data_IF_537029805937
#
_entry.id   IF_537029805937
#
_cell.length_a   1.000
_cell.length_b   1.000
_cell.length_c   1.000
_cell.angle_alpha   90.00
_cell.angle_beta   90.00
_cell.angle_gamma   90.00
#
_symmetry.space_group_name_H-M   'P 1'
#
loop_
_entity.id
_entity.type
_entity.pdbx_description
1 polymer ?
#
# COMPACT_ATOMS: atom_id res chain seq x y z
N UNK A 1 -14.28 -16.89 -2.92
CA UNK A 1 -14.51 -15.74 -4.00
C UNK A 1 -14.46 -14.75 -2.48
N UNK A 2 -13.85 -13.80 -2.31
CA UNK A 2 -13.66 -13.18 -1.27
C UNK A 2 -15.26 -12.17 -1.46
N UNK A 3 -15.32 -11.90 0.10
CA UNK A 3 -17.01 -10.81 0.10
C UNK A 3 -16.37 -9.09 0.51
N UNK A 4 -14.75 -9.56 1.14
CA UNK A 4 -14.18 -8.66 1.52
C UNK A 4 -12.60 -8.09 1.61
N UNK A 5 -12.36 -6.66 0.88
CA UNK A 5 -11.42 -6.21 0.56
C UNK A 5 -11.03 -5.00 0.99
N UNK A 6 -10.15 -4.58 1.73
CA UNK A 6 -9.64 -3.27 2.63
C UNK A 6 -8.80 -2.63 2.25
N UNK A 7 -8.05 -3.11 1.17
CA UNK A 7 -6.47 -2.43 1.35
C UNK A 7 -6.01 -2.89 -0.37
N UNK A 8 -6.38 -1.87 -1.25
CA UNK A 8 -6.22 -1.82 -2.62
C UNK A 8 -5.68 -0.13 -2.76
N UNK A 9 -5.04 0.08 -3.70
CA UNK A 9 -4.98 1.08 -4.32
C UNK A 9 -5.33 2.09 -6.01
N UNK A 10 -5.28 2.77 -5.89
CA UNK A 10 -5.99 3.50 -7.22
C UNK A 10 -4.73 4.28 -7.93
N UNK A 11 -4.83 4.63 -9.29
CA UNK A 11 -3.79 5.70 -9.31
C UNK A 11 -3.23 6.87 -8.59
N UNK A 12 -4.30 7.54 -7.74
CA UNK A 12 -3.86 8.65 -6.67
C UNK A 12 -2.48 7.76 -5.83
N UNK A 13 -2.05 6.82 -5.91
CA UNK A 13 -1.19 6.36 -5.38
C UNK A 13 0.20 6.19 -6.37
N UNK A 14 0.11 7.15 -7.40
CA UNK A 14 1.67 6.76 -7.85
C UNK A 14 2.23 5.21 -9.06
N UNK A 15 1.68 4.39 -7.92
CA UNK A 15 2.05 2.95 -8.35
C UNK A 15 0.82 2.60 -8.97
N UNK A 16 -0.38 3.00 -8.18
CA UNK A 16 -1.77 2.10 -8.89
C UNK A 16 -2.11 2.15 -10.05
N UNK A 17 -2.84 1.50 -10.69
CA UNK A 17 -3.05 1.57 -12.44
C UNK A 17 -4.62 2.35 -12.39
N UNK A 18 -5.64 2.08 -11.68
CA UNK A 18 -7.32 1.92 -11.86
C UNK A 18 -7.86 3.20 -11.31
N UNK A 19 -8.56 3.95 -12.02
CA UNK A 19 -9.37 5.04 -11.21
C UNK A 19 -10.00 4.39 -10.10
N UNK A 20 -10.60 5.28 -8.97
CA UNK A 20 -11.34 4.49 -8.10
C UNK A 20 -13.03 4.08 -9.07
N UNK A 21 -13.50 4.40 -9.69
CA UNK A 21 -14.18 3.64 -10.20
C UNK A 21 -14.27 2.48 -10.77
N UNK A 22 -13.26 2.36 -11.55
CA UNK A 22 -12.77 0.86 -12.01
C UNK A 22 -12.82 -0.24 -10.98
N UNK A 23 -11.92 0.67 -10.05
CA UNK A 23 -11.53 -0.14 -8.84
C UNK A 23 -13.08 -1.10 -8.44
N UNK A 24 -14.11 0.06 -7.91
CA UNK A 24 -15.19 -0.53 -7.56
C UNK A 24 -16.12 -1.09 -8.88
N UNK A 25 -15.80 -1.44 -9.77
CA UNK A 25 -16.73 -1.84 -10.53
C UNK A 25 -15.92 -3.38 -10.94
N UNK A 26 -14.72 -3.49 -10.78
CA UNK A 26 -13.90 -4.63 -10.61
C UNK A 26 -14.43 -5.43 -8.90
N UNK A 27 -14.04 -5.17 -8.76
CA UNK A 27 -14.59 -5.58 -7.21
C UNK A 27 -16.30 -5.85 -7.07
N UNK A 28 -17.05 -5.43 -7.56
CA UNK A 28 -18.12 -5.82 -7.46
C UNK A 28 -18.34 -6.82 -8.58
N UNK A 29 -17.36 -6.71 -9.62
CA UNK A 29 -17.77 -8.21 -10.59
C UNK A 29 -17.69 -8.99 -9.99
N UNK A 30 -16.16 -9.28 -9.12
CA UNK A 30 -14.77 -10.06 -8.54
C UNK A 30 -15.66 -11.03 -6.87
N UNK A 31 -17.18 -9.86 -6.63
CA UNK A 31 -18.16 -10.33 -5.83
C UNK A 31 -17.93 -10.15 -4.83
N UNK A 32 -16.80 -8.84 -4.48
CA UNK A 32 -16.41 -7.76 -3.38
C UNK A 32 -17.74 -6.99 -3.18
N UNK A 33 -17.95 -6.95 -1.61
CA UNK A 33 -19.77 -6.79 -1.31
C UNK A 33 -18.91 -4.99 0.08
N UNK A 34 -17.73 -5.59 0.41
CA UNK A 34 -17.29 -4.68 1.23
C UNK A 34 -15.81 -4.36 0.81
N UNK A 35 -15.62 -2.88 0.85
CA UNK A 35 -13.97 -2.61 0.28
C UNK A 35 -13.95 -1.25 1.05
N UNK A 36 -12.34 -1.04 0.78
CA UNK A 36 -11.78 0.29 0.91
C UNK A 36 -10.55 0.39 -0.18
N UNK A 37 -10.08 1.83 -0.53
CA UNK A 37 -9.48 2.13 -1.57
C UNK A 37 -8.44 2.92 -0.47
N UNK A 38 -7.13 2.20 -0.09
CA UNK A 38 -6.08 2.79 0.96
C UNK A 38 -4.80 3.45 -0.06
N UNK A 39 -5.64 4.66 -0.76
CA UNK A 39 -4.13 5.08 -0.98
C UNK A 39 -3.12 5.81 -0.23
N UNK A 40 -1.77 5.61 -0.86
CA UNK A 40 -0.64 6.44 -0.20
C UNK A 40 -0.68 7.89 -0.37
N UNK A 41 -0.85 8.50 1.27
CA UNK A 41 -0.65 9.60 1.61
C UNK A 41 -1.58 10.24 1.17
N UNK A 42 -2.68 9.75 0.30
CA UNK A 42 -3.97 10.27 -0.31
C UNK A 42 -5.35 9.70 0.09
N UNK A 43 -6.11 10.55 0.08
CA UNK A 43 -7.63 10.68 0.48
C UNK A 43 -8.65 10.73 -0.71
N UNK A 44 -8.24 11.22 -2.24
CA UNK A 44 -8.82 11.87 -3.26
C UNK A 44 -9.60 10.38 -4.21
N UNK A 45 -9.13 9.38 -3.68
CA UNK A 45 -10.42 8.21 -4.42
C UNK A 45 -11.10 8.23 -3.26
N UNK A 46 -11.41 8.79 -2.00
CA UNK A 46 -12.81 8.12 -1.16
C UNK A 46 -14.01 8.46 -1.77
N UNK A 47 -14.21 9.63 -1.94
CA UNK A 47 -15.58 10.74 -2.57
C UNK A 47 -16.03 9.40 -4.16
N UNK A 48 -15.41 9.51 -4.79
CA UNK A 48 -15.67 8.96 -5.90
C UNK A 48 -16.36 7.45 -5.68
N UNK A 49 -15.23 6.23 -5.09
CA UNK A 49 -15.38 5.34 -4.78
C UNK A 49 -16.91 4.86 -4.14
N UNK A 50 -17.13 5.65 -2.40
CA UNK A 50 -18.00 5.54 -2.01
C UNK A 50 -19.21 6.14 -2.77
N UNK A 51 -19.13 7.25 -3.87
CA UNK A 51 -20.37 7.20 -4.26
C UNK A 51 -20.75 6.17 -5.24
N UNK A 52 -19.71 5.45 -5.98
CA UNK A 52 -20.16 4.38 -7.57
C UNK A 52 -20.29 3.13 -6.24
N UNK A 53 -19.75 3.00 -5.11
CA UNK A 53 -20.11 1.87 -4.36
C UNK A 53 -21.85 1.60 -3.49
N UNK A 54 -22.10 2.56 -3.15
CA UNK A 54 -23.96 3.26 -3.12
C UNK A 54 -24.75 2.95 -4.13
N UNK A 55 -24.11 3.14 -5.67
CA UNK A 55 -25.00 2.91 -6.86
C UNK A 55 -24.78 1.86 -6.98
N UNK A 56 -23.53 0.51 -6.67
CA UNK A 56 -23.89 -0.57 -6.68
C UNK A 56 -24.34 -1.70 -5.44
N UNK A 57 -24.85 -0.79 -4.51
CA UNK A 57 -25.63 -1.65 -3.49
C UNK A 57 -24.33 -1.94 -2.39
N UNK A 58 -22.92 -1.74 -2.44
CA UNK A 58 -21.46 -2.04 -1.47
C UNK A 58 -21.41 -1.16 -0.72
N UNK A 59 -20.61 -1.78 0.13
CA UNK A 59 -19.91 -0.77 1.30
C UNK A 59 -18.63 -0.46 1.45
N UNK A 60 -18.61 1.32 1.34
CA UNK A 60 -17.40 1.37 0.92
C UNK A 60 -17.19 2.04 2.33
N UNK A 61 -15.62 1.99 2.55
CA UNK A 61 -14.86 2.38 3.78
C UNK A 61 -13.90 3.21 3.39
N UNK A 62 -14.18 4.62 3.91
CA UNK A 62 -13.36 5.35 3.58
C UNK A 62 -12.03 5.45 4.19
N UNK A 63 -10.86 5.38 3.39
CA UNK A 63 -9.46 5.16 4.25
C UNK A 63 -8.25 6.24 3.58
N UNK A 64 -7.42 5.75 3.95
CA UNK A 64 -6.16 6.20 3.62
C UNK A 64 -4.99 4.97 3.80
N UNK A 65 -3.61 4.64 3.12
CA UNK A 65 -2.75 4.36 3.52
C UNK A 65 -1.76 5.16 4.03
N UNK A 66 -1.16 4.92 5.32
CA UNK A 66 -0.38 6.79 5.63
C UNK A 66 1.58 5.74 5.72
N UNK A 67 2.67 6.49 5.37
CA UNK A 67 3.68 6.15 4.91
C UNK A 67 4.05 7.18 6.54
N UNK A 68 4.49 6.23 7.63
CA UNK A 68 4.91 6.83 8.99
C UNK A 68 6.38 6.18 9.34
N UNK A 69 7.15 6.53 10.37
CA UNK A 69 8.21 6.09 10.98
C UNK A 69 8.20 5.91 12.33
N UNK A 70 8.25 4.28 12.63
CA UNK A 70 8.79 4.18 14.15
C UNK A 70 10.41 3.00 14.26
N UNK A 71 10.93 3.35 15.49
CA UNK A 71 12.31 3.16 15.86
C UNK A 71 13.09 3.17 14.89
N UNK A 72 12.93 4.70 13.45
CA UNK A 72 14.07 4.60 12.67
C UNK A 72 13.85 3.61 11.48
N UNK A 73 12.50 2.68 11.47
CA UNK A 73 11.88 2.14 10.40
C UNK A 73 10.46 2.47 9.77
N UNK A 74 11.17 2.51 8.26
CA UNK A 74 9.83 3.03 7.69
C UNK A 74 8.44 1.80 7.77
N UNK A 75 7.39 2.23 7.98
CA UNK A 75 6.08 1.68 7.98
C UNK A 75 5.11 2.07 7.38
N UNK A 76 3.80 1.23 7.28
CA UNK A 76 2.24 1.79 6.55
C UNK A 76 1.58 1.50 7.68
N UNK A 77 0.69 2.47 7.79
CA UNK A 77 -0.66 2.30 8.57
C UNK A 77 -2.04 2.91 7.88
N UNK A 78 -3.03 1.46 7.81
CA UNK A 78 -4.40 2.00 7.40
C UNK A 78 -4.99 2.79 8.02
N UNK A 79 -5.57 4.32 8.07
CA UNK A 79 -6.79 4.81 8.63
C UNK A 79 -8.11 4.45 7.56
N UNK A 80 -8.62 3.64 8.67
CA UNK A 80 -10.12 3.47 8.15
C UNK A 80 -11.49 4.16 9.13
N UNK A 81 -12.21 4.21 8.21
CA UNK A 81 -13.58 5.33 9.03
C UNK A 81 -13.08 6.65 9.02
N UNK A 82 -12.22 7.53 7.97
CA UNK A 82 -12.22 8.56 8.32
C UNK A 82 -12.54 9.83 7.77
N UNK A 83 -12.83 10.60 8.02
CA UNK A 83 -13.28 12.08 7.43
C UNK A 83 -12.79 12.62 5.95
N UNK A 84 -13.22 13.39 5.32
CA UNK A 84 -12.74 14.16 4.41
C UNK A 84 -12.18 15.67 5.01
N UNK A 85 -11.03 15.24 5.62
CA UNK A 85 -10.33 16.46 5.90
C UNK A 85 -9.26 17.22 5.21
N UNK A 86 -8.96 18.78 5.46
CA UNK A 86 -7.78 19.33 5.46
C UNK A 86 -6.33 18.49 5.77
N UNK A 87 -6.24 18.09 6.77
CA UNK A 87 -5.24 17.66 7.01
C UNK A 87 -4.63 16.30 6.42
N UNK A 88 -5.45 15.61 5.92
CA UNK A 88 -4.56 14.73 5.06
C UNK A 88 -4.27 14.94 4.05
N UNK A 89 -5.08 15.75 3.01
CA UNK A 89 -4.27 16.96 2.04
C UNK A 89 -3.12 17.37 2.65
N UNK A 90 -3.14 17.86 3.14
CA UNK A 90 -1.87 18.47 3.52
C UNK A 90 -0.79 17.56 4.00
N UNK A 91 -0.87 16.15 4.34
CA UNK A 91 -0.07 15.22 4.64
C UNK A 91 0.30 14.67 3.30
N UNK A 92 -0.65 14.51 2.44
CA UNK A 92 -0.19 13.89 1.10
C UNK A 92 0.41 15.02 0.15
N UNK A 93 0.17 16.68 -0.03
CA UNK A 93 1.20 17.15 -0.76
C UNK A 93 2.36 17.47 -0.19
N UNK A 94 2.93 17.62 1.28
CA UNK A 94 3.78 17.70 1.59
C UNK A 94 4.88 16.29 1.33
N UNK A 95 4.40 15.19 1.00
CA UNK A 95 4.90 13.89 0.93
C UNK A 95 5.37 14.06 -0.49
N UNK A 96 4.05 14.40 -1.70
CA UNK A 96 4.29 14.32 -2.88
C UNK A 96 5.59 15.19 -3.07
N UNK A 97 5.59 16.59 -2.57
CA UNK A 97 6.31 17.70 -2.97
C UNK A 97 8.20 16.74 -2.47
N UNK A 98 8.30 16.43 -1.41
CA UNK A 98 9.70 15.84 -0.94
C UNK A 98 10.07 14.48 -2.21
N UNK A 99 8.92 13.76 -2.61
CA UNK A 99 8.84 12.74 -3.33
C UNK A 99 9.58 13.32 -4.53
N UNK A 100 8.77 14.45 -5.64
CA UNK A 100 9.24 15.28 -6.62
C UNK A 100 10.77 15.77 -6.18
N UNK A 101 11.09 16.52 -4.90
CA UNK A 101 12.47 16.97 -4.79
C UNK A 101 13.24 15.51 -5.11
N UNK A 102 12.72 14.59 -4.62
CA UNK A 102 13.59 13.33 -4.60
C UNK A 102 14.11 12.61 -6.33
N UNK A 103 12.55 13.22 -7.37
CA UNK A 103 12.90 12.33 -8.55
C UNK A 103 14.20 12.05 -9.33
N UNK A 104 14.79 13.57 -9.04
CA UNK A 104 15.64 13.64 -10.02
C UNK A 104 16.84 12.92 -9.55
N UNK A 105 17.41 12.98 -8.30
CA UNK A 105 18.30 12.17 -7.76
C UNK A 105 18.05 10.69 -7.62
N UNK A 106 17.10 9.90 -7.98
CA UNK A 106 16.77 8.57 -7.66
C UNK A 106 17.11 8.46 -9.08
N UNK A 107 16.49 9.12 -10.49
CA UNK A 107 17.20 8.94 -11.83
C UNK A 107 19.05 8.81 -11.60
N UNK A 108 19.87 10.23 -11.19
CA UNK A 108 20.82 10.30 -11.11
C UNK A 108 21.32 8.67 -10.47
N UNK A 109 21.40 8.00 -9.25
CA UNK A 109 21.04 6.49 -8.54
C UNK A 109 21.17 5.72 -9.28
N UNK A 110 20.13 5.71 -10.02
CA UNK A 110 19.83 4.94 -11.13
C UNK A 110 20.78 4.64 -12.24
N UNK A 111 21.07 5.80 -12.72
CA UNK A 111 22.03 5.49 -13.73
C UNK A 111 23.87 5.56 -13.15
N UNK A 112 24.08 5.81 -12.07
CA UNK A 112 24.98 5.17 -11.66
C UNK A 112 25.27 3.49 -11.11
N UNK A 113 24.19 3.27 -11.39
CA UNK A 113 24.20 1.48 -11.22
C UNK A 113 24.31 0.86 -12.74
N UNK A 114 24.82 1.59 -14.10
CA UNK A 114 25.17 1.68 -15.12
C UNK A 114 24.04 1.81 -16.53
N UNK A 115 22.81 2.03 -15.50
CA UNK A 115 22.02 2.60 -16.81
C UNK A 115 21.94 3.76 -17.26
N UNK A 116 20.96 3.98 -18.47
CA UNK A 116 21.15 5.51 -18.72
C UNK A 116 19.53 5.69 -19.25
N UNK A 117 19.07 6.29 -18.43
CA UNK A 117 17.35 6.23 -18.16
C UNK A 117 17.50 8.01 -18.84
N UNK A 118 16.95 8.55 -19.27
CA UNK A 118 16.75 9.82 -19.17
C UNK A 118 15.36 10.29 -18.37
N UNK A 119 15.28 11.81 -18.22
CA UNK A 119 13.97 12.26 -17.67
C UNK A 119 12.92 12.15 -18.61
N UNK A 120 12.39 11.84 -19.90
CA UNK A 120 11.70 11.63 -20.75
C UNK A 120 10.76 10.59 -20.76
N UNK A 121 11.37 9.28 -20.72
CA UNK A 121 11.27 8.13 -19.75
C UNK A 121 10.40 7.80 -18.81
N UNK A 122 10.54 8.44 -17.73
CA UNK A 122 10.07 8.72 -16.49
C UNK A 122 9.16 10.06 -16.67
N UNK A 123 8.93 10.97 -17.24
CA UNK A 123 7.73 11.68 -17.31
C UNK A 123 6.79 11.28 -18.11
N UNK A 124 7.08 10.18 -18.97
CA UNK A 124 5.99 9.46 -19.69
C UNK A 124 5.02 8.55 -18.81
N UNK A 125 5.73 7.99 -17.50
CA UNK A 125 4.87 7.32 -16.77
C UNK A 125 4.06 7.95 -15.82
N UNK A 126 5.03 8.93 -15.29
CA UNK A 126 4.76 10.03 -13.99
C UNK A 126 3.54 10.80 -14.79
N UNK A 127 2.31 11.17 -13.59
CA UNK A 127 1.24 12.14 -13.75
C UNK A 127 1.65 13.63 -13.22
N UNK A 128 2.27 13.22 -12.26
CA UNK A 128 2.45 14.73 -11.22
C UNK A 128 3.95 15.43 -11.15
N UNK A 129 4.85 14.38 -11.69
CA UNK A 129 6.48 14.22 -11.37
C UNK A 129 7.07 13.86 -10.45
N UNK A 130 6.17 12.54 -9.57
CA UNK A 130 6.98 11.64 -9.07
C UNK A 130 7.15 10.48 -9.76
N UNK A 131 8.98 9.82 -9.47
CA UNK A 131 9.44 8.97 -9.98
C UNK A 131 9.35 8.03 -8.94
N UNK A 132 8.69 6.80 -8.91
CA UNK A 132 9.16 5.71 -7.84
C UNK A 132 9.51 4.66 -8.63
N UNK A 133 10.29 3.89 -7.79
CA UNK A 133 10.85 2.66 -7.82
C UNK A 133 10.42 2.14 -8.96
N UNK A 134 9.29 1.73 -8.73
CA UNK A 134 8.41 0.77 -9.68
C UNK A 134 8.42 1.05 -11.14
N UNK A 135 8.14 2.31 -11.64
CA UNK A 135 8.55 3.29 -12.94
C UNK A 135 9.85 3.31 -13.40
N UNK A 136 10.71 3.34 -12.34
CA UNK A 136 12.41 2.68 -13.16
C UNK A 136 12.26 1.33 -13.41
N UNK A 137 12.09 0.69 -12.23
CA UNK A 137 11.42 -0.90 -13.02
C UNK A 137 10.99 -1.43 -14.31
N UNK A 138 9.58 -0.45 -14.49
CA UNK A 138 9.29 -0.70 -15.93
C UNK A 138 9.66 0.27 -16.82
N UNK A 139 10.43 1.44 -16.89
CA UNK A 139 11.20 1.54 -17.85
C UNK A 139 12.51 1.06 -18.69
N UNK A 140 13.14 0.45 -17.32
CA UNK A 140 14.33 -0.48 -17.73
C UNK A 140 14.02 -2.06 -18.30
N UNK A 141 12.86 -2.27 -17.43
CA UNK A 141 12.26 -3.83 -18.24
C UNK A 141 11.93 -3.86 -19.47
N UNK A 142 11.46 -2.65 -20.09
CA UNK A 142 10.62 -2.45 -21.00
C UNK A 142 11.52 -1.74 -22.12
N UNK A 143 13.14 -1.59 -22.03
CA UNK A 143 14.15 -0.88 -22.85
C UNK A 143 14.82 -2.05 -23.64
N UNK A 144 14.67 -2.14 -24.45
CA UNK A 144 15.27 -3.10 -25.48
C UNK A 144 16.84 -3.34 -25.41
N UNK A 145 17.64 -1.68 -25.01
CA UNK A 145 18.85 -2.00 -25.00
C UNK A 145 19.58 -2.32 -23.77
N UNK A 146 18.55 -3.42 -22.52
CA UNK A 146 18.73 -3.92 -21.69
C UNK A 146 18.24 -5.08 -21.28
N UNK A 147 17.79 -5.76 -22.56
CA UNK A 147 17.65 -7.13 -22.78
C UNK A 147 18.23 -8.39 -21.61
N UNK A 148 19.13 -8.39 -21.94
CA UNK A 148 20.61 -9.00 -21.45
C UNK A 148 21.47 -8.48 -20.19
N UNK A 149 20.59 -7.27 -19.57
CA UNK A 149 21.71 -6.69 -18.84
C UNK A 149 21.10 -8.01 -17.38
N UNK A 150 22.26 -8.47 -17.10
CA UNK A 150 22.31 -9.03 -15.76
C UNK A 150 21.95 -8.21 -14.79
N UNK A 151 21.48 -7.56 -13.99
CA UNK A 151 20.72 -6.51 -12.75
C UNK A 151 19.34 -7.30 -13.16
N UNK A 152 18.99 -6.86 -14.55
CA UNK A 152 17.66 -6.87 -14.45
C UNK A 152 17.06 -8.02 -15.01
N UNK A 153 18.04 -9.38 -14.99
CA UNK A 153 17.74 -10.40 -15.33
C UNK A 153 16.55 -11.34 -13.97
N UNK A 154 16.77 -11.31 -13.08
CA UNK A 154 15.87 -11.65 -12.10
C UNK A 154 14.24 -11.80 -12.00
N UNK A 155 14.26 -10.26 -12.63
CA UNK A 155 13.12 -9.71 -12.80
C UNK A 155 12.34 -10.14 -14.42
N UNK A 156 12.72 -10.45 -15.03
CA UNK A 156 12.53 -11.52 -16.40
C UNK A 156 11.31 -11.93 -16.33
N UNK A 157 10.52 -12.71 -17.34
CA UNK A 157 9.47 -14.03 -17.42
C UNK A 157 10.48 -15.34 -17.09
N UNK A 158 10.06 -16.34 -15.73
CA UNK A 158 10.37 -17.12 -15.44
C UNK A 158 11.41 -17.33 -14.24
N UNK A 159 11.99 -16.45 -14.01
CA UNK A 159 13.20 -15.52 -13.35
C UNK A 159 12.73 -15.70 -11.80
N UNK A 160 13.58 -15.62 -10.79
CA UNK A 160 12.73 -15.85 -9.44
C UNK A 160 12.04 -14.13 -9.05
N UNK A 161 12.22 -13.57 -9.20
CA UNK A 161 11.59 -12.02 -9.09
C UNK A 161 11.05 -11.26 -9.83
N UNK A 162 10.03 -12.24 -10.87
CA UNK A 162 9.36 -12.28 -12.06
C UNK A 162 8.21 -12.31 -11.94
N UNK A 163 7.16 -12.45 -10.52
CA UNK A 163 6.26 -12.30 -10.11
C UNK A 163 5.27 -11.07 -10.05
N UNK A 164 5.90 -9.95 -9.71
CA UNK A 164 6.12 -9.01 -9.38
C UNK A 164 6.90 -8.05 -9.86
N UNK A 165 7.20 -7.75 -10.93
CA UNK A 165 8.76 -7.47 -11.33
C UNK A 165 9.37 -6.25 -11.00
N UNK A 166 8.05 -4.70 -11.17
CA UNK A 166 8.13 -4.07 -10.64
C UNK A 166 8.94 -3.41 -9.70
N UNK A 167 7.90 -3.68 -8.50
CA UNK A 167 7.78 -3.38 -7.22
C UNK A 167 8.91 -4.49 -6.41
N UNK A 168 8.98 -5.65 -7.13
CA UNK A 168 10.50 -6.33 -6.43
C UNK A 168 11.73 -6.12 -6.77
N UNK A 169 11.87 -4.61 -7.80
CA UNK A 169 13.12 -3.88 -8.08
C UNK A 169 12.69 -2.50 -7.54
N UNK A 170 11.43 -2.39 -7.04
CA UNK A 170 11.82 -1.35 -5.82
C UNK A 170 11.90 -1.57 -4.39
N UNK A 171 12.22 -3.06 -4.15
CA UNK A 171 12.30 -3.25 -3.12
C UNK A 171 13.91 -3.71 -2.31
N UNK A 172 14.41 -3.80 -4.04
CA UNK A 172 15.70 -4.39 -4.06
C UNK A 172 16.80 -3.02 -4.47
N UNK A 173 16.10 -1.63 -5.06
CA UNK A 173 17.20 -0.93 -5.43
C UNK A 173 16.32 0.67 -4.62
N UNK A 174 15.15 0.73 -4.12
CA UNK A 174 14.33 1.94 -3.90
C UNK A 174 14.59 1.99 -2.63
N UNK A 175 14.08 0.60 -1.82
CA UNK A 175 13.57 0.57 -0.38
C UNK A 175 14.58 1.20 0.82
N UNK A 176 14.35 1.62 1.67
CA UNK A 176 15.13 1.88 3.10
C UNK A 176 16.43 1.05 3.19
N UNK A 177 17.30 1.45 2.68
CA UNK A 177 18.68 1.10 3.34
C UNK A 177 19.35 0.67 1.47
N UNK A 178 18.74 0.65 0.39
CA UNK A 178 18.86 -0.10 -0.73
C UNK A 178 20.14 1.15 -1.61
N UNK A 179 20.75 0.89 -2.55
CA UNK A 179 21.60 1.86 -3.27
C UNK A 179 21.09 2.74 -3.98
N UNK A 180 19.67 3.03 -4.53
CA UNK A 180 18.73 4.23 -4.93
C UNK A 180 17.76 4.77 -3.87
N UNK A 181 17.90 4.63 -2.81
CA UNK A 181 17.35 5.01 -1.64
C UNK A 181 17.57 6.82 -1.62
N UNK A 182 16.21 6.95 -1.06
CA UNK A 182 16.17 8.77 -0.81
C UNK A 182 15.78 8.73 -0.31
N UNK A 183 15.78 9.35 1.01
CA UNK A 183 15.35 9.78 2.38
C UNK A 183 13.58 10.78 2.05
N UNK A 184 13.09 10.24 2.29
CA UNK A 184 11.76 10.83 2.65
C UNK A 184 11.11 11.45 4.22
N UNK A 185 10.87 12.34 5.04
CA UNK A 185 10.72 12.33 6.28
C UNK A 185 8.77 12.25 6.23
N UNK A 186 8.69 11.15 6.80
CA UNK A 186 7.22 10.94 7.03
C UNK A 186 6.96 11.15 8.46
N UNK A 187 5.37 10.97 8.64
CA UNK A 187 5.37 11.29 10.12
C UNK A 187 6.19 10.43 11.26
N UNK A 188 5.46 10.54 12.71
CA UNK A 188 6.04 9.57 13.36
C UNK A 188 4.85 8.71 13.27
N UNK A 189 5.05 7.00 14.12
CA UNK A 189 3.72 6.00 14.06
C UNK A 189 2.69 7.17 14.68
N UNK A 190 3.20 7.45 16.27
CA UNK A 190 2.49 8.51 16.73
C UNK A 190 1.92 9.66 16.82
N UNK A 191 2.12 10.29 15.70
CA UNK A 191 1.87 11.38 15.02
C UNK A 191 0.50 10.78 13.81
N UNK A 192 1.01 9.95 13.42
CA UNK A 192 -0.30 8.96 12.20
C UNK A 192 -1.35 8.76 13.31
N UNK A 193 -1.19 7.91 14.14
CA UNK A 193 -2.35 7.34 14.37
C UNK A 193 -3.06 8.68 15.50
N UNK A 194 -2.35 9.74 15.80
CA UNK A 194 -3.23 10.51 16.74
C UNK A 194 -4.11 11.35 15.19
N UNK A 195 -3.36 11.53 14.13
CA UNK A 195 -4.23 12.10 13.52
C UNK A 195 -5.27 11.29 12.52
N UNK A 196 -4.98 10.27 12.07
CA UNK A 196 -6.33 9.20 12.02
C UNK A 196 -7.16 9.02 13.77
N UNK A 197 -6.89 8.76 14.31
CA UNK A 197 -8.03 9.11 15.67
C UNK A 197 -8.76 10.48 15.53
N UNK A 198 -7.82 11.84 15.68
CA UNK A 198 -8.58 13.22 15.50
C UNK A 198 -9.75 13.09 14.17
N UNK A 199 -9.55 12.51 13.34
CA UNK A 199 -10.54 12.52 11.99
C UNK A 199 -11.39 10.94 12.40
N UNK A 200 -11.68 10.57 13.16
CA UNK A 200 -12.63 9.39 13.19
C UNK A 200 -12.46 8.32 13.01
N UNK A 201 -11.26 8.24 12.60
CA UNK A 201 -10.55 6.54 11.89
C UNK A 201 -10.06 6.30 13.03
N UNK A 202 -10.32 4.72 12.30
CA UNK A 202 -9.69 3.28 13.15
C UNK A 202 -7.76 3.24 12.63
N UNK A 203 -6.88 3.35 13.91
CA UNK A 203 -5.02 3.39 12.84
C UNK A 203 -5.31 1.72 12.92
N UNK A 204 -4.58 0.98 12.09
CA UNK A 204 -4.70 -0.48 11.93
C UNK A 204 -2.88 -0.51 10.86
N UNK A 205 -2.17 -1.41 11.49
CA UNK A 205 -0.94 -1.76 11.20
C UNK A 205 -0.82 -2.73 9.36
N UNK A 206 -0.70 -1.94 8.20
CA UNK A 206 -0.70 -2.62 7.29
C UNK A 206 0.23 -3.86 7.25
N UNK A 207 0.08 -5.22 6.64
CA UNK A 207 0.82 -6.22 6.22
C UNK A 207 1.72 -6.42 7.17
N UNK A 208 1.81 -6.68 8.73
CA UNK A 208 2.68 -6.70 9.54
C UNK A 208 3.78 -7.81 9.29
N UNK A 209 3.73 -8.56 8.56
CA UNK A 209 4.82 -9.85 8.13
C UNK A 209 6.22 -9.04 7.65
N UNK A 210 5.65 -8.13 6.36
CA UNK A 210 6.52 -7.34 5.67
C UNK A 210 7.39 -6.12 6.29
N UNK A 211 5.97 -5.18 6.72
CA UNK A 211 6.36 -4.05 8.11
C UNK A 211 7.27 -4.35 9.13
N UNK A 212 7.11 -5.50 9.82
CA UNK A 212 7.83 -5.28 10.82
C UNK A 212 9.21 -6.57 11.20
N UNK A 213 9.46 -7.01 9.71
CA UNK A 213 10.53 -7.80 9.09
C UNK A 213 10.50 -8.86 10.31
N UNK A 214 9.88 -9.80 10.75
CA UNK A 214 10.33 -10.82 11.87
C UNK A 214 10.17 -10.30 13.18
N UNK A 215 9.88 -8.84 13.78
CA UNK A 215 9.98 -8.08 15.25
C UNK A 215 8.63 -8.34 14.83
N UNK A 216 8.18 -9.29 15.23
CA UNK A 216 6.32 -9.25 15.19
C UNK A 216 6.06 -8.87 16.79
N UNK A 217 7.06 -8.97 18.17
CA UNK A 217 6.48 -8.21 19.43
C UNK A 217 6.21 -6.52 19.11
N UNK A 218 7.23 -5.78 18.05
CA UNK A 218 6.37 -4.59 18.45
C UNK A 218 5.01 -4.35 18.16
N UNK A 219 4.62 -5.34 17.44
CA UNK A 219 2.67 -4.82 18.06
C UNK A 219 2.44 -4.95 18.99
N UNK A 220 2.82 -5.05 20.54
CA UNK A 220 2.28 -4.77 21.61
C UNK A 220 2.62 -3.44 21.89
N UNK A 221 4.08 -2.89 21.94
CA UNK A 221 4.22 -1.31 21.94
C UNK A 221 3.64 -0.53 21.07
N UNK A 222 3.17 -0.91 19.93
CA UNK A 222 2.48 0.37 18.64
C UNK A 222 0.94 -0.22 19.38
N UNK A 223 0.14 -1.08 19.99
CA UNK A 223 -0.85 -1.31 20.80
C UNK A 223 -0.87 -0.07 21.80
N UNK A 224 0.26 -0.20 22.55
CA UNK A 224 0.72 0.90 23.96
C UNK A 224 0.36 2.32 23.61
N UNK A 225 1.23 2.49 22.27
CA UNK A 225 1.01 3.71 21.65
C UNK A 225 -0.47 4.00 20.85
N UNK A 226 -1.45 3.23 20.63
CA UNK A 226 -2.67 3.21 20.92
C UNK A 226 -3.36 3.17 18.94
N UNK A 227 -2.05 2.06 18.26
CA UNK A 227 -2.72 1.27 17.73
C UNK A 227 -3.81 0.00 17.80
N UNK A 228 -5.03 0.42 16.83
CA UNK A 228 -6.11 -0.10 16.93
C UNK A 228 -6.29 -1.42 16.18
N UNK A 229 -5.76 -1.81 15.55
CA UNK A 229 -5.68 -3.03 14.66
C UNK A 229 -4.80 -3.36 14.00
N UNK A 230 -4.62 -4.33 13.68
CA UNK A 230 -3.65 -5.32 12.25
C UNK A 230 -4.14 -5.72 11.17
N UNK A 231 -3.54 -5.56 10.14
CA UNK A 231 -4.06 -6.33 8.70
C UNK A 231 -3.35 -7.90 8.93
N UNK A 232 -4.61 -8.79 9.19
CA UNK A 232 -3.86 -9.79 9.87
C UNK A 232 -3.94 -10.44 8.34
N UNK A 233 -4.51 -10.63 7.01
CA UNK A 233 -4.89 -11.40 6.25
C UNK A 233 -4.65 -10.31 5.04
N UNK A 234 -2.96 -10.86 4.35
CA UNK A 234 -2.43 -9.87 3.34
C UNK A 234 -2.34 -10.94 2.11
N UNK A 235 -1.59 -10.77 1.05
CA UNK A 235 -1.71 -11.33 -0.09
C UNK A 235 -0.06 -11.58 0.16
N UNK A 236 0.85 -10.78 0.86
CA UNK A 236 2.47 -11.09 1.46
C UNK A 236 2.12 -12.28 2.05
N UNK A 237 1.47 -12.28 2.84
CA UNK A 237 1.59 -13.28 4.21
C UNK A 237 1.94 -14.84 3.95
N UNK A 238 2.31 -15.27 4.11
CA UNK A 238 2.06 -16.85 4.42
C UNK A 238 1.14 -17.72 5.77
N UNK A 239 0.67 -18.75 5.52
CA UNK A 239 -0.85 -18.76 6.24
C UNK A 239 0.24 -18.85 7.57
N UNK A 240 1.12 -19.28 8.34
CA UNK A 240 1.65 -19.12 9.40
C UNK A 240 1.78 -17.44 10.09
N UNK A 241 2.04 -16.71 9.46
CA UNK A 241 1.90 -15.04 9.62
C UNK A 241 0.41 -14.71 9.96
N UNK A 242 -0.59 -15.34 8.77
CA UNK A 242 -1.61 -14.51 8.95
C UNK A 242 -2.19 -15.37 10.15
N UNK A 243 -1.75 -16.23 10.95
CA UNK A 243 -2.53 -17.01 11.60
C UNK A 243 -1.85 -16.61 13.18
N UNK A 244 -0.81 -16.16 12.74
CA UNK A 244 -0.06 -15.55 14.13
C UNK A 244 -0.68 -14.43 14.42
N UNK A 245 -0.95 -13.47 13.23
CA UNK A 245 -1.75 -11.93 13.66
C UNK A 245 -2.85 -12.26 14.03
N UNK A 246 -3.42 -12.86 13.15
CA UNK A 246 -5.13 -12.83 13.89
C UNK A 246 -5.63 -13.66 15.62
N UNK A 247 -4.39 -14.83 15.61
CA UNK A 247 -4.38 -15.23 17.42
C UNK A 247 -4.59 -13.93 18.00
N UNK A 248 -3.44 -12.92 17.57
CA UNK A 248 -2.44 -11.95 18.49
C UNK A 248 -3.49 -10.88 18.32
N UNK A 249 -3.93 -10.26 17.64
CA UNK A 249 -4.94 -9.79 17.14
C UNK A 249 -6.14 -9.76 18.44
N UNK A 250 -6.46 -11.03 18.10
CA UNK A 250 -7.88 -11.72 19.65
C UNK A 250 -7.21 -11.46 21.01
N UNK A 251 -5.82 -11.84 21.22
CA UNK A 251 -5.56 -11.48 22.51
C UNK A 251 -4.98 -10.24 23.00
N UNK A 252 -4.86 -9.25 22.09
CA UNK A 252 -5.02 -7.85 22.39
C UNK A 252 -6.40 -7.29 22.27
N UNK A 253 -7.24 -7.79 21.48
CA UNK A 253 -8.79 -7.33 21.60
C UNK A 253 -8.67 -6.02 20.91
N UNK A 254 -7.96 -5.92 19.45
CA UNK A 254 -7.83 -5.14 18.74
C UNK A 254 -8.42 -5.56 17.38
N UNK A 255 -8.96 -4.30 16.38
CA UNK A 255 -9.78 -4.66 15.35
C UNK A 255 -8.59 -5.45 14.57
N UNK A 256 -8.94 -6.74 13.34
CA UNK A 256 -8.38 -7.45 12.35
C UNK A 256 -8.96 -7.41 10.84
N UNK A 257 -8.04 -6.86 9.92
CA UNK A 257 -8.61 -7.05 8.67
C UNK A 257 -8.08 -7.63 8.06
N UNK A 258 -8.48 -7.50 6.59
CA UNK A 258 -7.88 -8.66 5.37
C UNK A 258 -7.55 -7.40 4.47
N UNK A 259 -6.92 -7.71 3.52
CA UNK A 259 -6.72 -6.63 2.37
C UNK A 259 -5.46 -7.39 0.80
N UNK A 260 -5.95 -6.97 -0.19
CA UNK A 260 -5.31 -7.81 -0.79
C UNK A 260 -3.43 -7.22 -1.54
N UNK A 261 -3.68 -5.53 -1.06
CA UNK A 261 -2.63 -4.83 -1.38
C UNK A 261 -2.92 -4.79 -3.08
N UNK A 262 -3.82 -4.94 -3.83
CA UNK A 262 -3.69 -4.56 -5.37
C UNK A 262 -3.37 -3.23 -6.13
N UNK A 263 -2.64 -2.89 -6.60
CA UNK A 263 -2.32 -2.04 -7.54
C UNK A 263 -2.10 -2.60 -9.06
N UNK A 264 -2.80 -3.58 -9.36
CA UNK A 264 -2.60 -3.58 -11.10
C UNK A 264 -1.75 -3.95 -11.69
N UNK A 265 -1.30 -3.39 -12.87
CA UNK A 265 0.36 -3.80 -13.65
C UNK A 265 1.45 -3.57 -12.96
N UNK A 266 1.48 -3.11 -11.24
CA UNK A 266 2.63 -2.92 -10.66
C UNK A 266 2.69 -4.35 -9.76
N UNK A 267 2.39 -5.05 -9.51
CA UNK A 267 1.66 -6.21 -8.79
C UNK A 267 0.93 -6.81 -9.52
N UNK A 268 1.51 -7.68 -10.70
CA UNK A 268 0.64 -8.54 -11.51
C UNK A 268 0.12 -9.65 -11.10
N UNK A 269 0.83 -10.19 -9.99
CA UNK A 269 0.69 -11.55 -9.24
C UNK A 269 -0.61 -11.06 -8.27
N UNK A 270 -0.80 -9.90 -7.87
CA UNK A 270 -2.24 -9.87 -6.51
C UNK A 270 -3.11 -9.56 -7.32
N UNK A 271 -4.56 -10.22 -6.93
CA UNK A 271 -5.59 -10.33 -7.60
C UNK A 271 -6.42 -9.93 -6.45
N UNK A 272 -7.76 -9.37 -6.82
CA UNK A 272 -8.96 -8.44 -5.63
C UNK A 272 -9.14 -9.73 -5.15
N UNK A 273 -9.29 -9.31 -3.65
CA UNK A 273 -9.54 -10.70 -2.70
C UNK A 273 -8.59 -11.40 -2.40
N UNK A 274 -7.50 -11.65 -3.02
CA UNK A 274 -5.96 -12.35 -2.66
C UNK A 274 -5.39 -12.68 -1.41
N UNK A 275 -6.15 -11.90 -0.11
CA UNK A 275 -5.42 -12.38 1.13
C UNK A 275 -5.54 -13.72 1.87
N UNK A 276 -6.39 -14.16 1.06
CA UNK A 276 -6.07 -15.81 1.51
C UNK A 276 -6.94 -15.95 2.88
N UNK A 277 -8.07 -15.07 3.36
CA UNK A 277 -8.67 -15.18 4.65
C UNK A 277 -10.00 -16.34 4.65
N UNK A 278 -10.14 -16.65 5.48
CA UNK A 278 -10.86 -18.00 5.23
C UNK A 278 -11.88 -17.65 6.74
N UNK A 279 -12.39 -16.11 7.21
CA UNK A 279 -12.67 -15.67 8.49
C UNK A 279 -13.05 -14.51 8.04
N UNK A 280 -13.42 -13.77 6.77
CA UNK A 280 -14.15 -12.70 6.41
C UNK A 280 -16.04 -12.70 6.85
N UNK A 281 -16.08 -13.49 7.31
CA UNK A 281 -17.48 -12.93 8.59
C UNK A 281 -17.29 -12.51 9.44
N UNK A 282 -16.25 -13.15 10.57
CA UNK A 282 -15.72 -12.87 11.62
C UNK A 282 -15.24 -11.04 11.64
N UNK A 283 -14.36 -10.74 10.43
CA UNK A 283 -13.79 -9.48 9.97
C UNK A 283 -14.73 -9.10 10.36
N UNK A 284 -16.17 -9.11 9.05
CA UNK A 284 -17.16 -8.26 9.23
C UNK A 284 -17.70 -7.86 10.30
N UNK A 285 -18.21 -8.73 11.13
CA UNK A 285 -18.58 -8.49 12.85
C UNK A 285 -17.71 -7.80 13.57
N UNK A 286 -16.63 -8.15 13.06
CA UNK A 286 -15.32 -7.05 13.74
C UNK A 286 -15.49 -5.37 13.80
N UNK A 287 -15.42 -5.44 11.96
CA UNK A 287 -15.96 -4.41 12.01
C UNK A 287 -17.12 -3.82 12.12
N UNK A 288 -17.98 -3.78 11.90
CA UNK A 288 -19.28 -3.76 12.70
C UNK A 288 -19.05 -2.72 14.20
N UNK A 289 -18.28 -3.82 15.25
CA UNK A 289 -17.65 -3.57 16.11
C UNK A 289 -16.97 -2.23 16.68
N UNK A 290 -16.33 -1.75 15.30
CA UNK A 290 -15.84 -0.78 15.54
C UNK A 290 -16.37 0.59 14.40
N UNK A 291 -17.57 0.58 14.76
CA UNK A 291 -18.22 1.38 13.75
C UNK A 291 -17.77 1.55 12.02
N UNK A 292 -17.23 0.48 11.43
CA UNK A 292 -16.80 0.80 10.21
C UNK A 292 -17.79 0.56 9.12
N UNK A 293 -18.74 -0.11 9.37
CA UNK A 293 -19.94 -0.68 8.71
C UNK A 293 -21.26 -1.14 9.20
#
# INVERSE_FOLDING_TARGET
MSIVDLHMHSFYSDDGEYTPTQLVDMCHQSGIQIMAIADHNWIKANKEASLRCKELGMTYIPAIEVDCTYKGVNLHVVGYGIDDSEEFNKLGESIEKQEQACSLKKLELTNDLGFELEKAQLDALSSNGVYTGEMFGEALLNDPRYLDNELLKPYREGESRSDNPFVNFYWDYYAQGKPCYTEIKFPTLEDTIKLINEHGGVAVLAYPGNNLKGQFELLNEMVELGLQGVECFSSYHPEEVNQYFYNKAKELSILYTCGSDFHGKTKPSIELGGHHSNVEEEIKDNLKKYHLI
#
